data_IF_717136242969
#
_entry.id   IF_717136242969
#
_cell.length_a   1.000
_cell.length_b   1.000
_cell.length_c   1.000
_cell.angle_alpha   90.00
_cell.angle_beta   90.00
_cell.angle_gamma   90.00
#
_symmetry.space_group_name_H-M   'P 1'
#
loop_
_entity.id
_entity.type
_entity.pdbx_description
1 polymer ?
#
# COMPACT_ATOMS: atom_id res chain seq x y z
N UNK A 1 -0.75 31.82 35.69
CA UNK A 1 0.04 31.96 34.80
C UNK A 1 -0.65 30.83 34.18
N UNK A 2 -1.85 30.49 33.27
CA UNK A 2 -2.56 28.94 32.92
C UNK A 2 -2.76 28.77 31.67
N UNK A 3 -1.45 28.36 30.37
CA UNK A 3 -1.42 28.38 29.66
C UNK A 3 -2.04 26.98 29.46
N UNK A 4 -3.71 26.38 29.33
CA UNK A 4 -3.81 25.26 29.33
C UNK A 4 -5.43 25.13 28.68
N UNK A 5 -5.58 24.99 27.35
CA UNK A 5 -6.63 24.49 26.31
C UNK A 5 -6.65 24.58 25.04
N UNK A 6 -6.21 25.61 24.54
CA UNK A 6 -6.52 26.56 22.69
C UNK A 6 -5.56 25.85 22.08
N UNK A 7 -4.55 25.29 22.46
CA UNK A 7 -3.57 25.07 21.66
C UNK A 7 -3.43 23.21 21.23
N UNK A 8 -4.07 22.44 22.21
CA UNK A 8 -4.35 20.99 22.32
C UNK A 8 -4.80 20.48 21.02
N UNK A 9 -6.26 20.87 20.52
CA UNK A 9 -6.38 19.93 19.32
C UNK A 9 -5.74 20.34 18.06
N UNK A 10 -4.58 22.14 18.13
CA UNK A 10 -4.28 21.73 16.81
C UNK A 10 -2.59 21.10 16.92
N UNK A 11 -2.26 20.94 18.20
CA UNK A 11 -1.37 20.05 18.53
C UNK A 11 -1.23 18.41 17.74
N UNK A 12 -2.46 17.91 18.54
CA UNK A 12 -2.45 16.85 18.21
C UNK A 12 -3.31 16.07 16.90
N UNK A 13 -3.75 17.29 15.97
CA UNK A 13 -3.90 17.52 15.11
C UNK A 13 -2.78 17.54 13.69
N UNK A 14 -1.17 18.26 13.98
CA UNK A 14 -0.49 18.48 13.64
C UNK A 14 0.75 16.84 13.28
N UNK A 15 0.21 16.36 15.08
CA UNK A 15 0.99 15.30 14.90
C UNK A 15 0.76 14.47 14.38
N UNK A 16 -0.99 14.06 14.63
CA UNK A 16 -1.56 13.01 13.80
C UNK A 16 -1.48 13.19 12.20
N UNK A 17 -1.15 14.18 11.51
CA UNK A 17 -0.37 14.37 10.54
C UNK A 17 1.09 14.31 9.87
N UNK A 18 2.03 14.34 10.75
CA UNK A 18 3.34 14.19 10.52
C UNK A 18 3.23 12.70 11.02
N UNK A 19 2.75 11.98 11.76
CA UNK A 19 2.83 10.20 11.65
C UNK A 19 2.51 9.51 10.92
N UNK A 20 1.26 10.12 9.87
CA UNK A 20 0.58 9.52 9.03
C UNK A 20 1.26 9.88 7.59
N UNK A 21 2.05 10.99 7.69
CA UNK A 21 2.80 11.47 6.71
C UNK A 21 4.59 10.56 6.39
N UNK A 22 4.51 10.54 7.81
CA UNK A 22 6.09 9.54 8.24
C UNK A 22 5.50 7.80 8.06
N UNK A 23 4.29 7.71 8.18
CA UNK A 23 4.25 5.84 8.14
C UNK A 23 4.31 5.60 6.23
N UNK A 24 3.65 6.74 5.90
CA UNK A 24 3.50 6.48 4.56
C UNK A 24 4.56 6.52 3.48
N UNK A 25 5.84 7.46 4.26
CA UNK A 25 7.32 7.20 3.40
C UNK A 25 8.22 6.02 4.28
N UNK A 26 7.86 5.51 5.82
CA UNK A 26 8.36 4.46 6.14
C UNK A 26 7.86 3.62 4.75
N UNK A 27 6.73 3.21 5.04
CA UNK A 27 5.99 2.10 4.10
C UNK A 27 6.57 2.17 2.78
N UNK A 28 6.82 3.16 1.95
CA UNK A 28 7.39 2.89 0.54
C UNK A 28 8.78 2.26 0.92
N UNK A 29 9.85 3.39 1.49
CA UNK A 29 11.41 2.70 1.75
C UNK A 29 11.11 1.23 2.05
N UNK A 30 10.57 1.04 3.24
CA UNK A 30 10.31 -0.71 3.63
C UNK A 30 9.92 -1.45 2.68
N UNK A 31 9.27 -1.10 1.65
CA UNK A 31 8.97 -2.22 0.97
C UNK A 31 9.55 -2.19 -0.60
N UNK A 32 10.23 -0.85 -0.69
CA UNK A 32 11.41 -0.81 -1.78
C UNK A 32 12.69 -1.79 -1.65
N UNK A 33 13.25 -1.40 -0.03
CA UNK A 33 14.30 -2.42 0.49
C UNK A 33 13.62 -3.91 0.94
N UNK A 34 12.37 -4.19 1.68
CA UNK A 34 12.12 -5.87 1.26
C UNK A 34 12.60 -6.21 0.09
N UNK A 35 11.51 -5.91 -0.85
CA UNK A 35 11.59 -6.47 -2.66
C UNK A 35 12.87 -6.56 -2.83
N UNK A 36 13.78 -5.36 -2.86
CA UNK A 36 15.11 -5.67 -2.96
C UNK A 36 16.37 -6.93 -2.33
N UNK A 37 15.57 -7.30 -1.11
CA UNK A 37 16.45 -7.89 -0.60
C UNK A 37 15.69 -9.32 -1.08
N UNK A 38 14.30 -9.53 -0.93
CA UNK A 38 13.55 -10.68 -1.31
C UNK A 38 14.16 -10.97 -2.84
N UNK A 39 14.37 -10.25 -3.51
CA UNK A 39 15.20 -10.44 -4.95
C UNK A 39 16.29 -10.34 -4.93
N UNK A 40 17.22 -10.56 -3.80
CA UNK A 40 18.26 -11.07 -4.30
C UNK A 40 18.74 -12.49 -4.58
N UNK A 41 19.48 -12.86 -5.83
CA UNK A 41 19.83 -13.79 -6.46
C UNK A 41 18.99 -14.36 -7.42
N UNK A 42 18.06 -13.69 -8.49
CA UNK A 42 17.62 -13.69 -9.47
C UNK A 42 15.89 -12.92 -9.66
N UNK A 43 15.33 -12.83 -10.57
CA UNK A 43 13.99 -12.34 -11.36
C UNK A 43 12.74 -13.11 -10.64
N UNK A 44 11.90 -12.82 -10.57
CA UNK A 44 10.75 -13.45 -10.82
C UNK A 44 10.48 -14.35 -11.79
N UNK A 45 10.28 -15.83 -11.55
CA UNK A 45 9.58 -16.58 -13.27
C UNK A 45 8.19 -15.98 -13.79
N UNK A 46 8.28 -16.26 -15.11
CA UNK A 46 6.46 -15.92 -15.38
C UNK A 46 5.30 -16.71 -14.82
N UNK A 47 4.45 -15.83 -14.69
CA UNK A 47 3.47 -16.73 -14.25
C UNK A 47 2.85 -18.41 -14.64
N UNK A 48 3.23 -18.09 -16.00
CA UNK A 48 3.03 -20.10 -16.77
C UNK A 48 4.53 -20.67 -16.70
N UNK A 49 5.37 -20.46 -15.64
CA UNK A 49 6.79 -21.11 -15.54
C UNK A 49 5.93 -22.51 -15.30
N UNK A 50 7.00 -23.44 -15.54
CA UNK A 50 6.74 -24.90 -15.10
C UNK A 50 6.99 -24.92 -13.26
N UNK A 51 6.93 -26.03 -12.86
CA UNK A 51 6.82 -25.94 -11.30
C UNK A 51 8.27 -26.00 -10.80
N UNK A 52 8.80 -26.45 -11.80
CA UNK A 52 10.72 -27.19 -10.99
C UNK A 52 11.17 -25.60 -11.33
N UNK A 53 10.92 -24.34 -12.40
CA UNK A 53 11.59 -23.12 -12.36
C UNK A 53 11.39 -22.56 -11.12
N UNK A 54 10.09 -22.62 -10.76
CA UNK A 54 9.43 -22.17 -9.27
C UNK A 54 9.90 -22.14 -8.38
N UNK A 55 10.17 -23.51 -8.44
CA UNK A 55 10.73 -24.60 -7.35
C UNK A 55 12.16 -23.84 -7.25
N UNK A 56 12.73 -23.78 -8.14
CA UNK A 56 14.90 -23.44 -8.45
C UNK A 56 14.63 -21.70 -8.47
N UNK A 57 13.49 -21.39 -8.46
CA UNK A 57 13.62 -19.54 -7.27
C UNK A 57 13.79 -19.52 -6.84
N UNK A 58 12.93 -20.27 -5.27
CA UNK A 58 12.90 -20.25 -3.84
C UNK A 58 14.24 -21.29 -3.66
N UNK A 59 14.93 -22.02 -4.21
CA UNK A 59 16.24 -22.65 -3.84
C UNK A 59 17.12 -21.58 -3.82
N UNK A 60 16.96 -20.88 -5.24
CA UNK A 60 18.11 -19.92 -5.07
C UNK A 60 17.89 -18.63 -4.68
N UNK A 61 17.48 -18.35 -3.90
CA UNK A 61 16.96 -17.10 -2.76
C UNK A 61 18.56 -16.92 -1.61
N UNK A 62 18.53 -16.46 -1.00
CA UNK A 62 20.07 -15.61 -0.11
C UNK A 62 19.30 -16.44 1.30
N UNK A 63 19.95 -17.31 1.62
CA UNK A 63 19.34 -17.58 3.01
C UNK A 63 18.80 -16.55 4.22
N UNK A 64 19.74 -15.55 3.72
CA UNK A 64 19.75 -14.37 4.61
C UNK A 64 19.13 -13.18 4.75
N UNK A 65 19.23 -12.61 3.49
CA UNK A 65 18.52 -11.62 3.04
C UNK A 65 17.20 -11.78 2.44
N UNK A 66 17.02 -13.07 1.92
CA UNK A 66 15.49 -13.62 1.93
C UNK A 66 14.31 -13.45 3.24
N UNK A 67 14.83 -14.10 4.86
CA UNK A 67 13.68 -13.73 5.65
C UNK A 67 14.07 -12.46 6.27
N UNK A 68 14.74 -11.89 6.20
CA UNK A 68 14.98 -9.81 6.38
C UNK A 68 14.06 -9.35 5.44
N UNK A 69 14.27 -9.40 4.40
CA UNK A 69 13.50 -8.87 3.32
C UNK A 69 11.89 -9.46 3.39
N UNK A 70 11.80 -10.07 3.74
CA UNK A 70 9.78 -10.95 4.06
C UNK A 70 9.64 -10.27 5.44
N UNK A 71 10.37 -10.06 6.36
CA UNK A 71 10.12 -9.62 7.74
C UNK A 71 10.10 -7.96 7.43
N UNK A 72 10.86 -7.31 7.17
CA UNK A 72 10.84 -5.79 6.63
C UNK A 72 9.46 -5.44 5.92
N UNK A 73 9.04 -6.31 4.58
CA UNK A 73 7.59 -6.39 4.48
C UNK A 73 6.10 -6.55 4.88
N UNK A 74 6.63 -6.96 6.10
CA UNK A 74 5.67 -7.21 7.09
C UNK A 74 5.12 -5.60 7.77
N UNK A 75 6.66 -5.37 8.49
CA UNK A 75 6.29 -3.89 8.73
C UNK A 75 6.36 -3.12 7.84
N UNK A 76 6.42 -3.23 6.73
CA UNK A 76 6.01 -1.64 5.53
C UNK A 76 4.59 -1.90 5.40
N UNK A 77 3.77 -3.01 5.39
CA UNK A 77 2.38 -3.12 5.93
C UNK A 77 1.99 -3.00 6.65
N UNK A 78 2.58 -3.06 7.70
CA UNK A 78 1.78 -2.48 8.94
C UNK A 78 2.21 -0.43 8.92
N UNK A 79 3.24 -0.06 8.58
CA UNK A 79 3.14 1.09 8.26
C UNK A 79 2.18 1.82 7.59
N UNK A 80 1.96 0.95 6.20
CA UNK A 80 0.90 1.19 5.13
C UNK A 80 -0.61 1.33 5.81
N UNK A 81 -0.56 0.72 7.18
CA UNK A 81 -2.00 0.40 8.00
C UNK A 81 -1.92 1.42 8.52
N UNK A 82 -0.83 2.13 9.10
CA UNK A 82 -1.09 3.16 9.89
C UNK A 82 -1.43 4.44 9.03
N UNK A 83 -0.92 4.60 7.63
CA UNK A 83 -1.39 5.89 6.78
C UNK A 83 -2.51 5.51 6.06
N UNK A 84 -2.93 4.44 5.90
CA UNK A 84 -4.56 3.97 5.95
C UNK A 84 -5.33 5.54 6.60
N UNK A 85 -4.93 4.65 7.70
CA UNK A 85 -6.14 4.66 9.03
C UNK A 85 -5.90 6.57 9.44
N UNK A 86 -4.68 7.26 9.51
CA UNK A 86 -4.90 8.45 9.36
C UNK A 86 -4.66 9.27 8.39
N UNK A 87 -4.86 8.65 7.17
CA UNK A 87 -5.36 9.62 6.12
C UNK A 87 -6.83 9.38 6.03
N UNK A 88 -7.84 8.28 6.48
CA UNK A 88 -8.91 8.06 7.03
C UNK A 88 -9.32 9.06 7.56
N UNK A 89 -8.53 9.81 8.82
CA UNK A 89 -8.98 10.23 9.81
C UNK A 89 -9.20 11.74 8.89
N UNK A 90 -8.13 12.69 8.05
CA UNK A 90 -8.15 13.73 7.68
C UNK A 90 -9.10 13.42 6.22
N UNK A 91 -9.43 12.48 5.49
CA UNK A 91 -10.20 12.12 4.93
C UNK A 91 -11.77 12.33 5.20
N UNK A 92 -12.27 12.28 6.34
CA UNK A 92 -13.48 12.04 7.33
C UNK A 92 -13.56 13.39 7.40
N UNK A 93 -12.57 13.90 7.95
CA UNK A 93 -12.59 15.70 8.63
C UNK A 93 -13.21 16.51 7.39
N UNK A 94 -12.48 16.51 5.83
CA UNK A 94 -13.18 16.48 5.16
C UNK A 94 -14.19 16.74 4.39
N UNK A 95 -14.72 15.27 4.33
CA UNK A 95 -15.85 14.73 3.71
C UNK A 95 -17.12 14.83 4.49
N UNK A 96 -16.87 15.44 6.01
CA UNK A 96 -18.18 15.76 6.69
C UNK A 96 -19.03 14.63 7.01
N UNK A 97 -20.82 14.72 7.02
CA UNK A 97 -21.68 13.37 7.53
C UNK A 97 -22.19 13.66 6.41
N UNK A 98 -22.78 12.65 5.28
CA UNK A 98 -22.09 11.23 6.19
C UNK A 98 -20.90 10.92 5.92
N UNK A 99 -19.88 10.29 6.27
CA UNK A 99 -18.64 10.17 6.07
C UNK A 99 -18.03 8.63 5.09
N UNK A 100 -19.00 8.09 4.19
CA UNK A 100 -19.26 6.84 3.64
C UNK A 100 -18.09 6.69 2.79
N UNK A 101 -17.48 7.34 2.17
CA UNK A 101 -16.27 7.42 0.82
C UNK A 101 -15.31 7.24 2.28
N UNK A 102 -14.87 8.28 2.93
CA UNK A 102 -13.98 7.83 4.21
C UNK A 102 -13.65 6.43 4.78
N UNK A 103 -15.32 5.98 4.95
CA UNK A 103 -15.16 4.65 5.80
C UNK A 103 -15.07 3.87 4.66
N UNK A 104 -15.27 3.91 2.94
CA UNK A 104 -14.84 2.94 2.23
C UNK A 104 -13.67 2.90 1.83
N UNK A 105 -12.63 4.45 1.93
CA UNK A 105 -11.21 4.13 1.42
C UNK A 105 -10.69 3.30 2.85
N UNK A 106 -11.06 3.56 4.06
CA UNK A 106 -10.75 3.01 5.28
C UNK A 106 -10.59 1.39 5.14
N UNK A 107 -12.17 1.04 5.11
CA UNK A 107 -12.38 -0.44 4.71
C UNK A 107 -11.58 -1.09 3.00
N UNK A 108 -11.21 -0.39 2.27
CA UNK A 108 -10.08 -0.68 1.10
C UNK A 108 -8.79 -0.78 1.37
N UNK A 109 -8.40 0.05 2.03
CA UNK A 109 -7.46 0.45 3.07
C UNK A 109 -6.83 -1.45 3.50
N UNK A 110 -7.50 -1.60 4.91
CA UNK A 110 -7.99 -2.89 5.58
C UNK A 110 -7.91 -3.82 4.77
N UNK A 111 -8.59 -3.88 3.78
CA UNK A 111 -8.58 -5.19 2.64
C UNK A 111 -6.84 -5.39 2.12
N UNK A 112 -6.73 -4.36 1.56
CA UNK A 112 -5.53 -4.35 0.75
C UNK A 112 -4.21 -4.76 1.72
N UNK A 113 -4.47 -4.72 3.46
CA UNK A 113 -3.31 -4.92 4.54
C UNK A 113 -3.46 -6.12 4.32
N UNK A 114 -4.64 -6.96 4.46
CA UNK A 114 -4.82 -8.28 4.75
C UNK A 114 -4.39 -9.12 3.68
N UNK A 115 -4.70 -9.08 2.32
CA UNK A 115 -4.83 -9.74 1.40
C UNK A 115 -3.29 -9.70 1.11
N UNK A 116 -2.16 -8.65 1.11
CA UNK A 116 -0.74 -8.86 1.22
C UNK A 116 -0.37 -9.70 2.11
N UNK A 117 -0.75 -9.37 3.55
CA UNK A 117 0.05 -10.14 4.85
C UNK A 117 -0.14 -11.48 4.34
N UNK A 118 -0.61 -12.19 2.97
CA UNK A 118 -1.26 -13.55 2.56
C UNK A 118 0.21 -13.98 2.74
N UNK A 119 0.80 -15.32 3.12
CA UNK A 119 2.33 -16.12 3.55
C UNK A 119 2.01 -17.00 2.06
N UNK A 120 2.41 -16.11 1.06
CA UNK A 120 2.06 -17.28 -0.01
C UNK A 120 3.28 -17.98 -0.46
N UNK A 121 4.41 -16.78 -1.11
CA UNK A 121 5.49 -17.64 -1.06
C UNK A 121 6.45 -17.51 0.15
N UNK A 122 6.16 -17.34 1.21
CA UNK A 122 6.95 -17.64 2.42
C UNK A 122 6.78 -18.89 2.97
N UNK A 123 5.39 -19.67 2.60
CA UNK A 123 5.10 -21.29 2.87
C UNK A 123 6.40 -22.25 1.98
N UNK A 124 6.61 -21.79 0.73
CA UNK A 124 7.85 -22.51 -0.08
C UNK A 124 9.06 -21.94 0.30
N UNK A 125 9.51 -20.84 0.42
CA UNK A 125 10.92 -20.41 0.96
C UNK A 125 11.17 -20.66 1.91
N UNK A 126 10.73 -20.55 3.24
CA UNK A 126 11.19 -20.95 4.35
C UNK A 126 11.41 -22.64 4.06
N UNK A 127 10.92 -23.22 3.42
CA UNK A 127 10.81 -25.08 3.37
C UNK A 127 11.81 -25.60 1.97
N UNK A 128 12.52 -24.36 1.34
CA UNK A 128 13.43 -25.01 -0.07
C UNK A 128 14.30 -26.16 -0.21
N UNK A 129 15.21 -25.95 1.26
CA UNK A 129 15.78 -26.77 1.60
C UNK A 129 15.62 -28.07 2.12
N UNK A 130 14.31 -28.32 2.58
CA UNK A 130 13.77 -29.70 3.05
C UNK A 130 13.51 -30.47 1.96
N UNK A 131 13.29 -29.58 0.73
CA UNK A 131 13.04 -30.59 -0.88
C UNK A 131 11.46 -30.69 -0.65
N UNK A 132 11.17 -29.18 -1.32
CA UNK A 132 9.43 -29.08 -1.62
C UNK A 132 9.19 -29.28 -2.85
N UNK A 133 7.67 -30.30 -3.11
CA UNK A 133 7.02 -30.62 -4.19
C UNK A 133 7.11 -29.45 -5.02
N UNK A 134 7.53 -29.52 -6.39
CA UNK A 134 7.54 -28.95 -7.68
C UNK A 134 6.09 -27.69 -7.31
N UNK A 135 4.84 -28.91 -7.46
CA UNK A 135 3.47 -28.11 -7.59
C UNK A 135 3.08 -27.74 -5.98
N UNK A 136 3.92 -28.30 -5.68
CA UNK A 136 3.32 -27.07 -4.01
C UNK A 136 4.19 -25.62 -4.01
N UNK A 137 5.16 -25.81 -4.33
CA UNK A 137 5.95 -24.47 -4.70
C UNK A 137 4.94 -23.63 -5.55
N UNK A 138 4.76 -24.35 -6.27
CA UNK A 138 4.14 -23.08 -8.15
C UNK A 138 2.82 -22.69 -6.79
N UNK A 139 1.98 -23.49 -6.07
CA UNK A 139 0.66 -23.15 -5.88
C UNK A 139 0.88 -22.19 -4.82
N UNK A 140 2.19 -22.24 -3.95
CA UNK A 140 2.61 -21.38 -2.93
C UNK A 140 2.81 -19.63 -3.98
N UNK A 141 3.19 -19.99 -4.87
CA UNK A 141 4.05 -18.83 -5.73
C UNK A 141 2.94 -18.28 -6.00
N UNK A 142 1.42 -18.81 -7.06
CA UNK A 142 0.46 -18.42 -7.35
C UNK A 142 -0.67 -17.82 -6.43
N UNK A 143 -0.39 -18.85 -5.42
CA UNK A 143 -1.67 -17.61 -4.31
C UNK A 143 -0.87 -16.21 -3.91
N UNK A 144 0.72 -15.94 -3.72
CA UNK A 144 1.17 -15.20 -3.10
C UNK A 144 1.16 -14.00 -4.43
N UNK A 145 1.23 -14.43 -5.57
CA UNK A 145 0.91 -13.41 -6.40
C UNK A 145 0.09 -13.46 -7.06
N UNK A 146 -1.42 -14.02 -7.38
CA UNK A 146 -2.95 -13.89 -7.52
C UNK A 146 -3.41 -13.07 -6.02
N UNK A 147 -2.78 -13.28 -5.27
CA UNK A 147 -3.06 -12.38 -4.16
C UNK A 147 -2.47 -11.19 -3.91
N UNK A 148 -1.40 -11.01 -4.61
CA UNK A 148 -1.09 -9.73 -4.59
C UNK A 148 -1.77 -8.93 -5.48
N UNK A 149 -2.04 -9.44 -6.86
CA UNK A 149 -2.49 -8.90 -7.95
C UNK A 149 -4.73 -8.07 -7.88
N UNK A 150 -4.99 -9.40 -6.40
CA UNK A 150 -6.49 -9.23 -6.07
C UNK A 150 -6.01 -7.94 -5.07
N UNK A 151 -5.00 -7.68 -3.94
CA UNK A 151 -5.03 -6.71 -3.40
C UNK A 151 -5.00 -5.38 -4.29
N UNK A 152 -5.01 -5.20 -5.73
CA UNK A 152 -5.21 -3.91 -6.86
C UNK A 152 -6.75 -3.78 -6.81
N UNK A 153 -7.64 -4.53 -6.21
CA UNK A 153 -8.90 -3.98 -6.42
C UNK A 153 -9.67 -3.17 -5.06
N UNK A 154 -8.80 -3.56 -3.82
CA UNK A 154 -8.96 -2.97 -3.09
C UNK A 154 -7.98 -1.23 -3.16
N UNK A 155 -6.79 -1.29 -3.47
CA UNK A 155 -6.07 -0.07 -3.88
C UNK A 155 -7.05 0.33 -4.54
N UNK A 156 -7.77 0.44 -5.81
CA UNK A 156 -8.66 1.39 -6.73
C UNK A 156 -9.89 1.72 -6.46
N UNK A 157 -10.37 0.80 -5.00
CA UNK A 157 -11.38 1.42 -4.38
C UNK A 157 -11.06 2.07 -3.63
N UNK A 158 -9.93 2.23 -2.69
CA UNK A 158 -9.13 2.81 -2.03
C UNK A 158 -8.97 4.46 -2.78
N UNK A 159 -8.42 4.25 -3.86
CA UNK A 159 -8.15 5.75 -4.70
C UNK A 159 -9.29 6.09 -5.23
N UNK A 160 -10.08 5.31 -5.97
CA UNK A 160 -11.54 5.79 -6.10
C UNK A 160 -11.93 7.42 -4.89
N UNK A 161 -12.24 5.94 -3.99
CA UNK A 161 -13.10 6.58 -2.86
C UNK A 161 -11.98 8.16 -2.36
N UNK A 162 -10.64 8.11 -1.91
CA UNK A 162 -10.06 9.13 -1.47
C UNK A 162 -9.82 10.16 -2.83
N UNK A 163 -9.82 9.96 -4.11
CA UNK A 163 -9.88 10.80 -5.25
C UNK A 163 -10.98 11.73 -5.34
N UNK A 164 -12.01 10.71 -5.49
CA UNK A 164 -13.89 11.77 -5.00
C UNK A 164 -13.47 12.50 -3.90
N UNK A 165 -13.32 12.50 -2.66
CA UNK A 165 -13.40 13.31 -1.59
C UNK A 165 -12.26 14.33 -1.80
N UNK A 166 -11.16 14.20 -2.37
CA UNK A 166 -10.30 15.20 -2.96
C UNK A 166 -10.63 16.54 -3.83
N UNK A 167 -11.41 15.72 -5.00
CA UNK A 167 -12.26 16.68 -5.91
C UNK A 167 -12.99 17.40 -5.59
N UNK A 168 -14.16 16.69 -4.72
CA UNK A 168 -15.37 17.18 -4.37
C UNK A 168 -15.02 18.49 -3.21
N UNK A 169 -13.90 17.77 -1.99
CA UNK A 169 -13.83 18.92 -0.90
C UNK A 169 -12.48 19.75 -1.52
N UNK A 170 -11.95 19.67 -2.25
CA UNK A 170 -10.55 20.17 -2.23
C UNK A 170 -9.63 20.48 -1.09
N UNK A 171 -9.71 19.21 0.17
CA UNK A 171 -8.75 19.24 1.22
C UNK A 171 -7.57 19.02 0.93
N UNK A 172 -7.03 18.30 -0.40
CA UNK A 172 -5.90 18.47 -1.27
C UNK A 172 -5.81 19.21 -2.90
N UNK A 173 -4.89 19.53 -3.24
CA UNK A 173 -5.12 19.96 -4.37
C UNK A 173 -5.61 18.69 -5.69
N UNK A 174 -6.11 19.64 -6.62
CA UNK A 174 -7.30 19.11 -7.42
C UNK A 174 -6.75 17.48 -8.26
N UNK A 175 -5.30 18.33 -8.67
CA UNK A 175 -4.40 17.54 -9.72
C UNK A 175 -4.15 15.67 -8.65
N UNK A 176 -3.92 15.92 -7.32
CA UNK A 176 -4.16 14.59 -6.84
C UNK A 176 -4.74 13.83 -6.50
N UNK A 177 -6.11 14.23 -7.06
CA UNK A 177 -7.47 13.32 -6.95
C UNK A 177 -7.87 12.85 -7.85
N UNK A 178 -7.00 13.76 -9.36
CA UNK A 178 -7.21 12.82 -10.47
C UNK A 178 -5.71 11.99 -10.90
N UNK A 179 -4.90 12.24 -10.29
CA UNK A 179 -3.94 11.08 -9.85
C UNK A 179 -4.41 10.32 -9.66
N UNK A 180 -5.18 10.11 -8.53
CA UNK A 180 -5.94 8.89 -7.40
C UNK A 180 -6.77 8.16 -8.58
N UNK A 181 -8.00 9.12 -9.41
CA UNK A 181 -8.75 8.27 -10.27
C UNK A 181 -7.99 7.89 -11.18
N UNK A 182 -7.07 8.19 -11.77
CA UNK A 182 -6.68 7.45 -12.71
C UNK A 182 -5.62 6.11 -12.71
N UNK A 183 -4.70 6.42 -11.29
CA UNK A 183 -4.07 5.25 -10.94
C UNK A 183 -5.59 4.06 -10.05
N UNK A 184 -6.39 4.45 -9.66
CA UNK A 184 -7.49 3.48 -9.41
C UNK A 184 -7.62 2.56 -10.91
N UNK A 185 -8.19 3.30 -11.87
CA UNK A 185 -8.56 2.49 -13.46
C UNK A 185 -7.40 2.14 -14.13
N UNK A 186 -6.32 2.22 -14.09
CA UNK A 186 -4.96 1.44 -14.26
C UNK A 186 -4.95 0.22 -13.56
N UNK A 187 -5.82 0.14 -11.75
CA UNK A 187 -5.49 -1.01 -11.14
C UNK A 187 -6.30 -2.25 -11.58
N UNK A 188 -7.54 -1.82 -12.03
CA UNK A 188 -8.58 -2.33 -12.74
C UNK A 188 -8.06 -3.08 -13.89
N UNK A 189 -7.71 -2.32 -14.98
CA UNK A 189 -7.12 -2.56 -15.96
C UNK A 189 -5.97 -3.89 -15.90
N UNK A 190 -5.46 -3.16 -14.64
CA UNK A 190 -3.97 -4.07 -14.16
C UNK A 190 -4.49 -5.62 -14.18
N UNK A 191 -5.41 -5.51 -12.83
CA UNK A 191 -6.14 -6.59 -12.60
C UNK A 191 -6.66 -7.80 -13.91
N UNK A 192 -7.22 -6.89 -14.77
CA UNK A 192 -7.74 -7.76 -15.90
C UNK A 192 -6.32 -8.49 -16.83
N UNK A 193 -5.26 -7.58 -16.45
CA UNK A 193 -4.12 -8.55 -17.66
C UNK A 193 -2.92 -8.81 -16.34
N UNK A 194 -3.23 -9.07 -15.31
CA UNK A 194 -2.73 -9.49 -14.14
C UNK A 194 -1.02 -9.84 -14.60
N UNK A 195 -1.25 -10.82 -15.55
CA UNK A 195 0.14 -11.53 -15.93
C UNK A 195 1.21 -11.01 -16.51
N UNK A 196 1.14 -9.48 -16.94
CA UNK A 196 1.34 -8.43 -17.71
C UNK A 196 2.60 -7.75 -16.89
N UNK A 197 3.63 -6.87 -17.10
CA UNK A 197 4.13 -5.89 -16.27
C UNK A 197 3.13 -4.63 -16.68
N UNK A 198 2.01 -4.75 -16.81
CA UNK A 198 1.28 -3.11 -17.29
C UNK A 198 0.29 -2.71 -16.02
N UNK A 199 0.86 -3.79 -15.04
CA UNK A 199 -0.24 -3.41 -13.69
C UNK A 199 1.26 -2.35 -12.81
N UNK A 200 2.78 -2.25 -13.36
CA UNK A 200 3.57 -1.36 -13.24
C UNK A 200 3.06 0.43 -13.19
N UNK A 201 2.82 0.40 -13.93
CA UNK A 201 1.75 1.79 -14.32
C UNK A 201 1.51 2.58 -13.19
N UNK A 202 0.23 1.93 -13.08
CA UNK A 202 -0.65 2.31 -11.52
C UNK A 202 -0.21 2.40 -10.46
N UNK A 203 0.68 1.24 -10.29
CA UNK A 203 1.51 0.87 -8.91
C UNK A 203 3.15 1.99 -8.76
N UNK A 204 3.27 2.63 -9.60
CA UNK A 204 4.55 3.97 -9.74
C UNK A 204 3.61 4.86 -9.64
N UNK A 205 2.51 4.94 -9.98
CA UNK A 205 1.22 6.48 -9.97
C UNK A 205 0.73 6.57 -8.63
N UNK A 206 0.51 5.11 -7.85
CA UNK A 206 0.06 4.95 -6.41
C UNK A 206 1.03 5.48 -5.39
N UNK A 207 2.68 4.86 -5.55
CA UNK A 207 3.75 5.12 -4.74
C UNK A 207 4.19 6.55 -4.97
N UNK A 208 3.93 7.04 -5.80
CA UNK A 208 3.92 8.72 -5.99
C UNK A 208 3.36 9.21 -5.58
N UNK A 209 2.03 9.37 -5.76
CA UNK A 209 0.81 9.83 -5.47
C UNK A 209 0.59 9.59 -3.31
N UNK A 210 1.21 8.29 -2.93
CA UNK A 210 1.17 8.20 -1.45
C UNK A 210 2.51 9.02 -0.94
N UNK A 211 3.76 8.92 -1.93
CA UNK A 211 4.63 9.94 -1.17
C UNK A 211 4.39 11.22 -1.44
N UNK A 212 3.94 12.19 -2.15
CA UNK A 212 3.31 13.42 -2.52
C UNK A 212 1.99 13.85 -1.34
N UNK A 213 1.41 12.91 -0.90
CA UNK A 213 0.31 13.12 -0.19
C UNK A 213 1.25 13.11 1.45
N UNK A 214 1.80 11.98 1.88
CA UNK A 214 2.78 11.86 2.93
C UNK A 214 3.74 13.55 2.93
N UNK A 215 4.11 13.80 2.08
CA UNK A 215 4.91 14.77 2.11
C UNK A 215 3.81 16.72 2.73
N UNK A 216 2.49 16.20 1.69
CA UNK A 216 1.98 17.07 2.34
C UNK A 216 1.06 17.39 3.40
N UNK A 217 1.33 16.49 4.39
CA UNK A 217 0.70 16.01 5.38
C UNK A 217 1.92 16.47 6.58
N UNK A 218 3.27 15.99 6.31
CA UNK A 218 4.26 16.17 6.97
C UNK A 218 4.48 18.46 6.84
N UNK A 219 4.45 18.65 5.75
CA UNK A 219 4.22 20.05 5.46
C UNK A 219 2.83 20.61 5.80
N UNK A 220 2.03 20.32 6.76
CA UNK A 220 0.53 20.68 7.19
C UNK A 220 -0.47 21.34 6.20
N UNK A 221 -0.12 21.01 4.90
CA UNK A 221 -0.86 22.05 3.74
C UNK A 221 -2.42 21.21 3.62
N UNK A 222 -2.94 20.83 4.32
CA UNK A 222 -4.19 20.17 4.64
C UNK A 222 -4.73 22.05 4.15
N UNK A 223 -5.74 21.88 3.07
CA UNK A 223 -6.52 23.12 3.08
C UNK A 223 -7.87 22.77 4.31
N UNK A 224 -7.29 23.14 5.40
CA UNK A 224 -8.71 23.21 6.08
C UNK A 224 -10.24 24.43 5.38
N UNK A 225 -11.01 23.56 5.39
CA UNK A 225 -12.45 24.08 5.21
C UNK A 225 -12.87 24.96 5.77
N UNK A 226 -11.94 26.22 6.12
CA UNK A 226 -12.37 26.97 6.87
C UNK A 226 -13.72 27.82 6.68
N UNK A 227 -14.60 27.84 6.92
CA UNK A 227 -15.78 28.99 6.53
C UNK A 227 -15.85 29.11 5.04
N UNK A 228 -17.14 28.48 4.94
CA UNK A 228 -18.10 28.82 3.85
C UNK A 228 -19.45 29.08 5.49
N UNK A 229 -19.44 30.33 5.16
CA UNK A 229 -20.65 30.98 6.03
C UNK A 229 -21.99 30.55 5.13
#
# INVERSE_FOLDING_TARGET
>A
MVETGLDAPGRQWRTMSVTTGVAGLAGFVLVAVSQALVQAGGGEPAFDAPGQEILGFFETRNDTLYPIGSFLGLIAVLALLWFFAGFWVVLRSAEGMPPWRSVVALGSGLVYVVLVMRPGWDLAGFRADEGVDPQLARLAYDNGNLGFANAWLALASFLVAAGWIILSTRALPAWLGWVALAAAAGFLAGRAFWTTPIWLIPYAAYWLWTIVVSVQLLRGRLRTASAAQ
#
